data_IF_002627216547
#
_entry.id   IF_002627216547
#
_cell.length_a   1.000
_cell.length_b   1.000
_cell.length_c   1.000
_cell.angle_alpha   90.00
_cell.angle_beta   90.00
_cell.angle_gamma   90.00
#
_symmetry.space_group_name_H-M   'P 1'
#
loop_
_entity.id
_entity.type
_entity.pdbx_description
1 polymer ?
#
# COMPACT_ATOMS: atom_id res chain seq x y z
N UNK A 1 -6.40 -8.60 -1.62
CA UNK A 1 -5.58 -9.02 -0.96
C UNK A 1 -6.21 -10.07 -0.08
N UNK A 2 -6.96 -10.95 -0.81
CA UNK A 2 -7.34 -12.15 -0.23
C UNK A 2 -7.06 -13.69 -0.21
N UNK A 3 -5.76 -13.18 0.24
CA UNK A 3 -4.58 -14.35 -0.12
C UNK A 3 -5.13 -15.20 -0.03
N UNK A 4 -6.19 -15.01 0.72
CA UNK A 4 -7.36 -15.98 2.02
C UNK A 4 -8.62 -15.77 1.87
N UNK A 5 -9.41 -16.97 2.36
CA UNK A 5 -10.67 -16.22 3.03
C UNK A 5 -10.74 -16.12 4.22
N UNK A 6 -10.00 -16.57 4.49
CA UNK A 6 -9.92 -16.46 6.42
C UNK A 6 -9.09 -15.19 6.91
N UNK A 7 -7.70 -15.27 6.18
CA UNK A 7 -7.40 -13.90 6.01
C UNK A 7 -7.85 -12.64 6.23
N UNK A 8 -8.53 -12.44 4.79
CA UNK A 8 -9.16 -11.38 4.75
C UNK A 8 -10.26 -11.16 5.64
N UNK A 9 -11.05 -12.28 6.25
CA UNK A 9 -12.07 -12.02 6.96
C UNK A 9 -11.48 -11.60 8.19
N UNK A 10 -10.21 -11.99 8.74
CA UNK A 10 -9.81 -11.74 10.14
C UNK A 10 -9.06 -10.30 9.87
N UNK A 11 -8.92 -9.68 8.62
CA UNK A 11 -8.49 -8.37 8.53
C UNK A 11 -9.78 -7.41 8.38
N UNK A 12 -11.13 -7.74 8.13
CA UNK A 12 -12.31 -6.79 8.25
C UNK A 12 -12.86 -6.91 9.93
N UNK A 13 -12.52 -7.86 9.99
CA UNK A 13 -13.13 -8.40 11.73
C UNK A 13 -12.14 -7.42 12.68
N UNK A 14 -10.96 -7.16 12.43
CA UNK A 14 -10.53 -6.43 13.15
C UNK A 14 -9.87 -5.47 12.90
N UNK A 15 -10.72 -4.57 11.95
CA UNK A 15 -10.21 -3.24 11.81
C UNK A 15 -11.40 -2.15 11.24
N UNK A 16 -11.33 -1.14 11.45
CA UNK A 16 -12.64 -0.68 10.71
C UNK A 16 -12.63 0.16 9.28
N UNK A 17 -11.50 -0.20 8.64
CA UNK A 17 -11.35 -0.35 7.47
C UNK A 17 -10.96 -1.57 6.79
N UNK A 18 -11.23 -1.21 5.72
CA UNK A 18 -11.32 -2.42 4.44
C UNK A 18 -9.88 -2.10 3.36
N UNK A 19 -9.45 -3.08 3.05
CA UNK A 19 -8.18 -2.59 1.95
C UNK A 19 -8.52 -3.04 0.65
N UNK A 20 -8.62 -2.25 -0.47
CA UNK A 20 -8.58 -2.20 -1.33
C UNK A 20 -7.57 -2.21 -2.17
N UNK A 21 -7.39 -2.53 -3.62
CA UNK A 21 -6.30 -2.37 -4.38
C UNK A 21 -6.64 -1.58 -5.48
N UNK A 22 -6.14 -0.51 -6.30
CA UNK A 22 -6.91 0.04 -7.24
C UNK A 22 -6.62 -0.40 -8.67
N UNK A 23 -7.47 -0.43 -9.40
CA UNK A 23 -7.90 -1.38 -10.40
C UNK A 23 -8.27 -0.59 -11.81
N UNK A 24 -7.25 -0.59 -12.98
CA UNK A 24 -7.73 0.12 -13.62
C UNK A 24 -9.06 -0.14 -14.74
N UNK A 25 -9.46 0.47 -15.85
CA UNK A 25 -10.34 0.56 -16.75
C UNK A 25 -9.73 -1.15 -16.89
N UNK A 26 -8.96 -1.42 -17.59
CA UNK A 26 -8.42 -2.83 -18.63
C UNK A 26 -8.54 -3.94 -17.68
N UNK A 27 -8.55 -4.02 -15.87
CA UNK A 27 -8.54 -4.77 -14.86
C UNK A 27 -7.16 -5.43 -14.30
N UNK A 28 -6.00 -4.18 -14.88
CA UNK A 28 -5.33 -4.39 -13.71
C UNK A 28 -5.18 -3.81 -12.56
N UNK A 29 -4.04 -4.86 -11.69
CA UNK A 29 -4.14 -3.95 -10.12
C UNK A 29 -2.91 -4.04 -9.94
N UNK A 30 -2.42 -2.73 -10.32
CA UNK A 30 -0.38 -3.01 -10.03
C UNK A 30 -0.15 -2.89 -9.58
N UNK A 31 -0.44 -2.47 -7.72
CA UNK A 31 -0.11 -2.78 -6.20
C UNK A 31 -0.08 -4.38 -6.26
N UNK A 32 -1.11 -4.98 -6.51
CA UNK A 32 -1.34 -6.48 -6.14
C UNK A 32 -0.14 -7.01 -7.51
N UNK A 33 -0.18 -6.66 -8.53
CA UNK A 33 0.94 -7.02 -9.49
C UNK A 33 2.16 -7.05 -9.01
N UNK A 34 2.52 -5.87 -8.56
CA UNK A 34 3.87 -4.98 -7.54
C UNK A 34 4.19 -6.30 -6.84
N UNK A 35 3.34 -6.41 -6.02
CA UNK A 35 3.54 -7.67 -4.30
C UNK A 35 3.79 -9.16 -4.80
N UNK A 36 3.07 -9.65 -5.89
CA UNK A 36 3.15 -10.90 -6.52
C UNK A 36 4.23 -10.65 -7.15
N UNK A 37 4.95 -10.19 -8.25
CA UNK A 37 5.78 -10.62 -8.72
C UNK A 37 7.45 -9.46 -8.33
N UNK A 38 7.41 -8.82 -6.98
CA UNK A 38 8.35 -8.01 -7.08
C UNK A 38 9.26 -8.45 -5.71
N UNK A 39 8.14 -9.16 -4.86
CA UNK A 39 8.16 -9.27 -3.02
C UNK A 39 8.60 -10.45 -3.11
N UNK A 40 9.62 -11.12 -2.36
CA UNK A 40 9.92 -12.60 -1.55
C UNK A 40 8.19 -13.12 -0.95
N UNK A 41 8.47 -14.44 -0.76
CA UNK A 41 6.81 -14.71 -0.02
C UNK A 41 7.00 -13.98 1.45
N UNK A 42 8.38 -13.79 2.07
CA UNK A 42 8.65 -13.31 3.55
C UNK A 42 8.12 -11.81 3.59
N UNK A 43 8.58 -11.33 2.41
CA UNK A 43 8.44 -9.37 2.41
C UNK A 43 6.43 -9.36 2.15
N UNK A 44 5.73 -10.13 1.08
CA UNK A 44 4.91 -10.53 0.73
C UNK A 44 4.19 -10.73 2.26
N UNK A 45 4.04 -11.66 3.52
CA UNK A 45 3.76 -11.63 4.22
C UNK A 45 3.75 -10.80 5.48
N UNK A 46 5.21 -10.16 5.35
CA UNK A 46 5.41 -9.23 6.51
C UNK A 46 4.89 -7.94 6.15
N UNK A 47 4.44 -7.59 4.94
CA UNK A 47 3.74 -6.56 4.37
C UNK A 47 2.34 -6.46 4.35
N UNK A 48 1.69 -8.19 4.19
CA UNK A 48 -0.09 -8.28 4.72
C UNK A 48 -0.38 -8.29 6.06
N UNK A 49 0.85 -8.54 6.91
CA UNK A 49 0.62 -8.51 8.53
C UNK A 49 0.64 -6.99 8.90
N UNK A 50 1.47 -5.82 8.35
CA UNK A 50 1.35 -4.63 8.73
C UNK A 50 0.40 -3.76 7.69
N UNK A 51 -0.08 -4.35 6.79
CA UNK A 51 -1.34 -3.71 6.08
C UNK A 51 -2.67 -4.02 7.62
N UNK A 52 -2.92 -5.41 7.63
CA UNK A 52 -3.65 -5.39 8.47
C UNK A 52 -3.70 -5.18 9.83
N UNK A 53 -2.41 -4.89 11.09
CA UNK A 53 -1.85 -4.29 11.67
C UNK A 53 -1.92 -3.44 12.12
N UNK A 54 -1.66 -2.49 10.76
CA UNK A 54 -1.48 -1.06 10.96
C UNK A 54 -2.72 -0.18 9.98
N UNK A 55 -2.35 -0.49 8.68
CA UNK A 55 -3.31 0.25 7.95
C UNK A 55 -5.14 -0.18 8.14
N UNK A 56 -4.98 -1.30 8.20
CA UNK A 56 -6.60 -1.76 8.03
C UNK A 56 -7.04 -1.03 9.55
N UNK A 57 -6.30 -1.06 10.54
CA UNK A 57 -6.88 -0.38 12.04
C UNK A 57 -6.77 0.55 12.09
N UNK A 58 -5.95 1.41 11.81
CA UNK A 58 -5.73 2.52 11.85
C UNK A 58 -6.07 3.75 10.72
N UNK A 59 -6.17 3.24 9.61
CA UNK A 59 -6.23 3.94 8.12
C UNK A 59 -5.21 5.31 8.13
N UNK A 60 -6.04 6.39 7.85
CA UNK A 60 -4.90 7.52 7.83
C UNK A 60 -4.33 8.24 8.76
N UNK A 61 -5.23 7.12 10.22
CA UNK A 61 -4.06 7.51 11.34
C UNK A 61 -2.92 6.99 11.39
N UNK A 62 -2.06 6.03 10.73
CA UNK A 62 -0.91 6.02 11.17
C UNK A 62 0.28 7.44 10.58
N UNK A 63 -0.61 8.58 9.54
CA UNK A 63 0.01 9.38 9.33
C UNK A 63 0.76 10.28 10.64
N UNK A 64 0.14 10.20 11.98
CA UNK A 64 0.67 10.24 13.00
C UNK A 64 2.00 9.81 13.43
N UNK A 65 1.98 8.72 13.13
CA UNK A 65 3.18 8.08 13.49
C UNK A 65 4.46 8.17 12.50
N UNK A 66 5.27 7.08 12.79
CA UNK A 66 6.67 6.82 12.00
C UNK A 66 6.17 5.79 10.75
N UNK A 67 4.79 5.14 10.59
CA UNK A 67 4.24 3.89 9.64
C UNK A 67 3.71 5.00 8.19
N UNK A 68 3.56 6.08 8.50
CA UNK A 68 2.74 7.22 7.27
C UNK A 68 3.06 8.46 7.50
N UNK A 69 2.82 9.33 6.07
CA UNK A 69 2.97 10.72 5.44
C UNK A 69 1.68 10.94 5.54
N UNK A 70 1.85 12.31 5.28
CA UNK A 70 0.40 13.15 4.02
C UNK A 70 1.44 13.37 3.08
N UNK A 71 0.75 13.16 1.99
CA UNK A 71 1.17 13.62 0.95
C UNK A 71 0.56 14.88 0.34
N UNK A 72 -0.67 14.73 0.66
CA UNK A 72 -1.73 16.07 0.09
C UNK A 72 -2.69 15.59 -0.92
N UNK A 73 -3.62 16.53 -0.96
CA UNK A 73 -4.93 15.93 -2.29
C UNK A 73 -5.66 14.82 -1.93
N UNK A 74 -5.71 14.71 -0.99
CA UNK A 74 -6.18 12.16 -0.50
C UNK A 74 -5.34 11.83 -0.60
N UNK A 75 -3.89 11.90 -0.70
CA UNK A 75 -2.98 10.99 -1.37
C UNK A 75 -2.64 10.82 0.41
N UNK A 76 -2.27 9.74 1.11
CA UNK A 76 -0.84 9.43 2.22
C UNK A 76 -0.13 8.06 1.74
N UNK A 77 0.89 8.11 2.35
CA UNK A 77 2.08 7.10 2.16
C UNK A 77 2.08 6.42 3.43
N UNK A 78 2.42 4.79 2.90
CA UNK A 78 2.34 3.94 4.19
C UNK A 78 4.00 3.40 4.12
N UNK A 79 4.57 3.56 4.99
CA UNK A 79 6.15 2.91 5.38
C UNK A 79 6.57 1.81 6.07
N UNK A 80 7.26 1.02 5.40
CA UNK A 80 7.40 -0.20 6.16
C UNK A 80 8.61 -0.62 5.50
N UNK A 81 9.66 -0.89 6.72
CA UNK A 81 11.11 -1.31 6.65
C UNK A 81 11.33 -2.79 6.96
N UNK A 82 12.14 -3.59 6.03
CA UNK A 82 12.16 -4.89 6.37
C UNK A 82 13.53 -5.37 6.26
N UNK A 83 13.59 -6.06 7.58
CA UNK A 83 14.90 -6.40 7.17
C UNK A 83 15.33 -7.85 6.92
N UNK A 84 15.71 -8.09 5.42
CA UNK A 84 16.42 -9.17 4.88
C UNK A 84 17.01 -9.85 5.18
N UNK A 85 17.98 -11.03 6.51
CA UNK A 85 19.19 -11.01 6.45
C UNK A 85 19.68 -12.36 5.98
N UNK A 86 19.18 -12.72 5.27
CA UNK A 86 19.71 -14.05 4.53
C UNK A 86 20.22 -13.37 3.10
N UNK A 87 19.87 -12.72 2.67
CA UNK A 87 20.68 -11.84 1.64
C UNK A 87 21.54 -10.73 2.08
N UNK A 88 20.89 -10.00 2.84
CA UNK A 88 21.65 -8.91 3.33
C UNK A 88 21.02 -7.43 2.83
N UNK A 89 20.18 -7.55 2.22
CA UNK A 89 18.94 -6.36 1.19
C UNK A 89 17.89 -6.43 2.54
N UNK A 90 17.95 -4.71 2.70
CA UNK A 90 16.83 -4.00 3.41
C UNK A 90 15.57 -3.71 2.31
N UNK A 91 14.49 -3.89 2.29
CA UNK A 91 13.41 -3.45 1.75
C UNK A 91 12.78 -2.08 2.59
N UNK A 92 12.88 -1.43 1.86
CA UNK A 92 11.90 -0.10 2.33
C UNK A 92 10.98 0.26 1.57
N UNK A 93 9.49 -0.24 1.72
CA UNK A 93 8.29 -0.17 0.90
C UNK A 93 7.84 1.05 1.66
N UNK A 94 7.08 1.62 0.09
CA UNK A 94 6.28 2.25 -0.18
C UNK A 94 4.99 2.13 -0.72
N UNK A 95 3.95 2.68 0.30
CA UNK A 95 2.42 2.42 -0.72
C UNK A 95 1.58 3.36 -0.48
N UNK A 96 1.42 3.92 -1.46
CA UNK A 96 0.37 4.78 -1.91
C UNK A 96 -1.11 4.74 -1.87
N UNK A 97 -1.72 5.20 -0.55
CA UNK A 97 -3.09 5.16 -0.19
C UNK A 97 -3.95 6.44 -0.33
N UNK A 98 -5.12 6.12 -0.57
CA UNK A 98 -6.43 7.26 -0.47
C UNK A 98 -7.15 6.39 0.70
N UNK A 99 -7.78 7.30 1.57
CA UNK A 99 -8.85 7.39 2.35
C UNK A 99 -10.51 7.36 1.73
N UNK A 100 -11.48 6.58 1.47
CA UNK A 100 -12.63 7.10 0.84
C UNK A 100 -13.30 7.22 2.30
N UNK A 101 -15.05 7.85 2.03
CA UNK A 101 -15.53 8.01 2.59
C UNK A 101 -16.37 6.88 3.75
N UNK A 102 -16.09 5.99 2.64
CA UNK A 102 -16.77 4.59 3.47
C UNK A 102 -15.79 3.70 3.95
N UNK A 103 -14.95 3.51 4.46
CA UNK A 103 -14.11 3.07 5.37
C UNK A 103 -13.12 2.30 4.18
N UNK A 104 -12.80 2.74 3.12
CA UNK A 104 -11.98 1.92 2.96
C UNK A 104 -10.94 2.43 2.37
N UNK A 105 -9.65 1.81 2.48
CA UNK A 105 -8.18 2.24 2.14
C UNK A 105 -7.61 1.78 0.49
N UNK A 106 -7.78 2.50 -0.16
CA UNK A 106 -7.53 2.23 -1.90
C UNK A 106 -5.71 2.37 -1.84
N UNK A 107 -5.14 1.36 -2.19
CA UNK A 107 -3.86 1.09 -2.64
C UNK A 107 -3.87 1.71 -3.74
N UNK A 108 -2.65 2.54 -4.54
CA UNK A 108 -3.06 3.22 -5.61
C UNK A 108 -1.18 2.76 -5.85
N UNK A 109 -0.42 2.69 -5.20
CA UNK A 109 0.93 2.22 -6.16
C UNK A 109 2.12 1.98 -4.99
N UNK A 110 2.70 1.45 -4.93
CA UNK A 110 4.27 0.92 -4.54
C UNK A 110 5.14 0.66 -5.10
N UNK A 111 6.37 0.94 -4.44
CA UNK A 111 7.84 0.41 -4.57
C UNK A 111 8.79 0.31 -4.00
N UNK A 112 9.97 0.07 -3.82
CA UNK A 112 10.69 -0.67 -3.02
C UNK A 112 11.83 0.78 -3.18
N UNK A 113 11.59 1.54 -1.92
CA UNK A 113 13.04 2.50 -1.87
C UNK A 113 13.94 2.16 -1.71
N UNK A 114 14.32 0.98 -0.83
CA UNK A 114 15.34 0.60 -1.05
C UNK A 114 16.18 0.17 -2.35
N UNK A 115 15.58 -0.28 -3.00
CA UNK A 115 15.72 -0.86 -4.27
C UNK A 115 16.57 0.59 -4.81
N UNK A 116 15.84 1.95 -4.95
CA UNK A 116 16.11 3.38 -5.85
C UNK A 116 15.62 4.09 -4.85
N UNK A 117 16.46 4.44 -3.79
CA UNK A 117 16.30 5.56 -3.08
C UNK A 117 16.26 7.18 -3.59
N UNK A 118 16.29 7.16 -5.03
CA UNK A 118 16.19 8.89 -5.15
C UNK A 118 14.86 9.31 -5.10
N UNK A 119 15.11 10.90 -5.10
CA UNK A 119 13.52 11.60 -5.20
C UNK A 119 12.99 11.61 -6.65
N UNK A 120 13.75 10.94 -7.70
CA UNK A 120 13.35 11.08 -9.13
C UNK A 120 12.43 10.01 -9.06
N UNK A 121 12.83 8.98 -8.48
CA UNK A 121 11.76 7.25 -8.49
C UNK A 121 10.91 7.65 -7.49
N UNK A 122 10.79 8.18 -6.44
CA UNK A 122 9.60 8.48 -5.57
C UNK A 122 8.75 9.59 -6.31
N UNK A 123 9.50 10.79 -6.83
CA UNK A 123 8.06 11.59 -7.64
C UNK A 123 7.43 10.78 -8.30
N UNK A 124 7.94 10.36 -9.16
CA UNK A 124 7.38 9.53 -10.44
C UNK A 124 6.42 8.44 -9.77
N UNK A 125 6.70 7.87 -9.00
CA UNK A 125 5.79 6.70 -7.99
C UNK A 125 4.69 8.06 -7.31
N UNK A 126 4.91 8.73 -7.13
CA UNK A 126 4.01 10.14 -6.46
C UNK A 126 2.87 10.08 -7.37
N UNK A 127 3.43 10.71 -9.02
CA UNK A 127 2.68 11.05 -9.50
C UNK A 127 1.80 9.84 -10.69
N UNK A 128 2.30 8.82 -10.75
CA UNK A 128 1.40 7.65 -10.84
C UNK A 128 0.53 7.76 -10.12
N UNK A 129 0.45 7.49 -8.38
CA UNK A 129 -0.55 7.47 -7.89
C UNK A 129 -1.43 8.37 -7.82
N UNK A 130 -1.09 9.57 -7.75
CA UNK A 130 -1.92 11.17 -8.21
C UNK A 130 -3.16 10.51 -9.25
N UNK A 131 -2.54 10.20 -10.43
CA UNK A 131 -3.18 9.94 -11.54
C UNK A 131 -4.12 8.68 -11.53
N UNK A 132 -3.89 7.51 -11.07
CA UNK A 132 -4.68 6.71 -10.72
C UNK A 132 -5.69 7.25 -9.57
N UNK A 133 -5.62 7.43 -8.29
CA UNK A 133 -6.68 8.58 -7.80
C UNK A 133 -7.34 9.19 -8.64
N UNK A 134 -7.41 10.25 -9.31
CA UNK A 134 -7.92 11.20 -10.57
C UNK A 134 -8.52 10.11 -11.17
N UNK A 135 -8.21 8.99 -11.52
CA UNK A 135 -8.97 7.94 -12.75
C UNK A 135 -10.49 7.44 -11.44
N UNK A 136 -9.60 6.86 -10.34
CA UNK A 136 -10.58 6.52 -9.70
C UNK A 136 -11.67 7.61 -8.92
N UNK A 137 -11.52 8.21 -8.98
CA UNK A 137 -12.32 9.25 -8.58
C UNK A 137 -13.17 10.02 -9.78
N UNK A 138 -13.35 9.78 -10.41
CA UNK A 138 -13.62 10.09 -11.84
C UNK A 138 -14.91 8.99 -12.18
N UNK A 139 -14.90 8.10 -11.69
CA UNK A 139 -15.56 6.48 -12.28
C UNK A 139 -16.46 5.98 -10.87
N UNK A 140 -16.23 6.87 -9.59
CA UNK A 140 -16.77 6.90 -8.22
C UNK A 140 -18.18 8.45 -8.59
#
# INVERSE_FOLDING_TARGET
MRADGAYARGMAAAGPFTIEFYESLTGDKPVLGWIRQELSVRQRRALGYALYRLLQRYGVGICETEFGRQLGGGLFEFRLRLSERTDGERAILRVFCHATGDRVILLLGAYDKGRDPTRRRQAVEIRTARRRLADYLLRT
#
